data_IF_041321839564
#
_entry.id   IF_041321839564
#
_cell.length_a   1.000
_cell.length_b   1.000
_cell.length_c   1.000
_cell.angle_alpha   90.00
_cell.angle_beta   90.00
_cell.angle_gamma   90.00
#
_symmetry.space_group_name_H-M   'P 1'
#
loop_
_entity.id
_entity.type
_entity.pdbx_description
1 polymer ?
#
# COMPACT_ATOMS: atom_id res chain seq x y z
N UNK A 1 4.18 -2.67 6.80
CA UNK A 1 3.27 -2.12 5.54
C UNK A 1 2.17 -1.22 6.00
N UNK A 2 1.69 -0.15 5.52
CA UNK A 2 1.20 0.90 5.98
C UNK A 2 -0.17 1.01 4.59
N UNK A 3 -1.40 1.34 4.96
CA UNK A 3 -2.43 1.34 4.27
C UNK A 3 -3.22 1.84 4.78
N UNK A 4 -4.46 2.80 3.52
CA UNK A 4 -5.33 3.66 4.58
C UNK A 4 -6.59 2.89 4.07
N UNK A 5 -6.88 1.74 4.41
CA UNK A 5 -7.62 1.08 4.29
C UNK A 5 -8.23 0.35 5.57
N UNK A 6 -8.97 1.11 6.51
CA UNK A 6 -8.63 0.76 8.34
C UNK A 6 -9.46 -0.34 8.15
N UNK A 7 -10.26 -1.21 7.64
CA UNK A 7 -11.51 -2.23 7.74
C UNK A 7 -10.07 -3.35 7.49
N UNK A 8 -9.46 -3.55 6.61
CA UNK A 8 -8.90 -4.29 6.31
C UNK A 8 -7.31 -4.64 7.23
N UNK A 9 -7.18 -3.31 8.04
CA UNK A 9 -6.45 -3.67 9.00
C UNK A 9 -6.92 -3.95 10.35
N UNK A 10 -8.26 -4.13 10.97
CA UNK A 10 -8.91 -4.03 11.76
C UNK A 10 -9.32 -6.02 11.74
N UNK A 11 -9.53 -6.50 10.06
CA UNK A 11 -9.63 -7.91 10.28
C UNK A 11 -8.21 -8.28 10.17
N UNK A 12 -7.25 -8.19 9.54
CA UNK A 12 -6.04 -8.47 9.79
C UNK A 12 -5.41 -8.80 11.45
N UNK A 13 -5.22 -7.79 12.14
CA UNK A 13 -5.09 -7.60 13.56
C UNK A 13 -5.99 -8.44 14.67
N UNK A 14 -7.13 -8.88 14.09
CA UNK A 14 -8.46 -9.71 14.40
C UNK A 14 -8.00 -11.21 14.28
N UNK A 15 -7.21 -11.67 13.34
CA UNK A 15 -6.71 -12.70 12.93
C UNK A 15 -8.05 -13.78 12.61
N UNK A 16 -9.11 -13.59 12.67
CA UNK A 16 -10.46 -14.09 12.65
C UNK A 16 -10.66 -14.49 10.95
N UNK A 17 -11.06 -16.06 11.20
CA UNK A 17 -11.58 -16.65 10.35
C UNK A 17 -12.90 -16.50 9.55
N UNK A 18 -12.59 -15.00 9.28
CA UNK A 18 -13.89 -14.10 8.94
C UNK A 18 -14.31 -14.75 7.37
N UNK A 19 -15.68 -15.01 7.06
CA UNK A 19 -15.71 -15.55 5.70
C UNK A 19 -16.35 -14.15 4.75
N UNK A 20 -15.34 -13.54 4.77
CA UNK A 20 -15.52 -11.97 4.23
C UNK A 20 -14.97 -12.32 2.56
N UNK A 21 -15.54 -11.30 1.89
CA UNK A 21 -14.64 -11.69 0.41
C UNK A 21 -13.38 -11.09 0.44
N UNK A 22 -12.67 -10.27 1.44
CA UNK A 22 -11.54 -10.45 1.46
C UNK A 22 -10.35 -11.51 2.45
N UNK A 23 -11.05 -12.62 2.54
CA UNK A 23 -10.30 -13.71 2.77
C UNK A 23 -9.08 -14.10 2.12
N UNK A 24 -9.32 -14.29 1.01
CA UNK A 24 -7.66 -14.72 0.27
C UNK A 24 -6.90 -13.82 0.10
N UNK A 25 -7.36 -12.51 -0.02
CA UNK A 25 -5.87 -11.43 0.00
C UNK A 25 -5.32 -11.79 1.52
N UNK A 26 -6.50 -11.78 2.70
CA UNK A 26 -5.49 -12.10 3.81
C UNK A 26 -4.54 -13.47 4.15
N UNK A 27 -5.21 -14.50 3.54
CA UNK A 27 -4.23 -15.81 3.05
C UNK A 27 -3.28 -15.71 2.81
N UNK A 28 -3.05 -14.76 1.20
CA UNK A 28 -1.96 -14.39 0.40
C UNK A 28 -1.08 -13.86 1.39
N UNK A 29 -1.25 -12.04 1.90
CA UNK A 29 -0.84 -11.69 3.02
C UNK A 29 -0.09 -12.38 4.22
N UNK A 30 -1.22 -13.83 4.90
CA UNK A 30 -0.12 -14.34 5.98
C UNK A 30 0.99 -15.04 5.18
N UNK A 31 0.85 -15.79 3.49
CA UNK A 31 2.17 -16.24 3.29
C UNK A 31 3.14 -15.48 3.05
N UNK A 32 3.40 -14.44 2.48
CA UNK A 32 3.81 -12.57 2.18
C UNK A 32 4.50 -12.83 3.87
N UNK A 33 3.80 -12.83 5.12
CA UNK A 33 4.00 -12.41 6.22
C UNK A 33 5.32 -13.39 6.71
N UNK A 34 5.30 -15.12 6.61
CA UNK A 34 6.17 -15.86 6.97
C UNK A 34 6.98 -15.47 6.35
N UNK A 35 7.41 -15.31 5.16
CA UNK A 35 8.84 -14.82 4.81
C UNK A 35 9.15 -13.92 5.47
N UNK A 36 8.95 -13.08 6.09
CA UNK A 36 9.40 -11.99 7.11
C UNK A 36 9.47 -12.18 8.97
N UNK A 37 10.92 -11.89 9.46
CA UNK A 37 10.96 -11.73 10.73
C UNK A 37 9.68 -11.43 11.62
N UNK A 38 9.09 -10.73 11.06
CA UNK A 38 8.17 -9.49 11.63
C UNK A 38 7.77 -8.58 10.83
N UNK A 39 6.44 -8.83 10.23
CA UNK A 39 5.28 -7.85 9.89
C UNK A 39 4.55 -7.20 10.28
N UNK A 40 4.48 -6.06 10.41
CA UNK A 40 3.42 -4.73 11.09
C UNK A 40 2.29 -4.27 10.20
N UNK A 41 1.33 -4.64 10.37
CA UNK A 41 0.29 -3.74 9.31
C UNK A 41 -0.05 -2.29 9.67
N UNK A 42 -0.10 -1.65 9.70
CA UNK A 42 -0.66 -0.34 10.22
C UNK A 42 -1.91 0.21 8.97
N UNK A 43 -2.33 1.62 9.97
CA UNK A 43 -3.74 2.46 9.04
C UNK A 43 -2.58 3.44 9.06
N UNK A 44 -3.19 4.22 7.49
CA UNK A 44 -2.65 5.48 7.62
C UNK A 44 -3.87 6.56 6.91
N UNK A 45 -3.42 7.45 7.09
CA UNK A 45 -4.39 8.48 6.54
C UNK A 45 -4.40 8.48 4.80
N UNK A 46 -5.50 8.63 4.09
CA UNK A 46 -5.60 8.72 2.64
C UNK A 46 -4.45 9.80 1.77
N UNK A 47 -4.56 10.57 2.91
CA UNK A 47 -3.39 11.70 2.39
C UNK A 47 -1.97 11.43 2.83
N UNK A 48 -1.50 10.57 3.29
CA UNK A 48 -0.02 9.91 3.43
C UNK A 48 0.22 9.08 2.36
N UNK A 49 -1.14 8.00 1.85
CA UNK A 49 -1.14 6.94 0.58
C UNK A 49 -1.33 7.51 -0.85
N UNK A 50 -0.81 8.83 -0.65
CA UNK A 50 -0.85 8.85 -2.25
C UNK A 50 -0.47 8.50 -3.47
N UNK A 51 1.14 8.13 -3.18
CA UNK A 51 2.03 7.10 -3.88
C UNK A 51 1.29 5.57 -4.20
N UNK A 52 0.78 5.27 -3.51
CA UNK A 52 0.00 4.18 -3.45
C UNK A 52 -0.96 3.96 -4.38
N UNK A 53 -1.89 5.46 -4.00
CA UNK A 53 -3.53 5.48 -4.92
C UNK A 53 -2.65 5.52 -6.07
N UNK A 54 -1.65 6.47 -6.24
CA UNK A 54 -1.50 7.13 -7.38
C UNK A 54 -1.18 5.88 -8.74
N UNK A 55 -0.10 5.06 -7.51
CA UNK A 55 0.05 3.99 -9.13
C UNK A 55 -1.23 2.77 -9.45
N UNK A 56 -2.05 2.97 -8.21
CA UNK A 56 -3.47 1.60 -8.38
C UNK A 56 -4.42 2.14 -9.05
N UNK A 57 -4.10 3.73 -9.81
CA UNK A 57 -5.60 4.64 -10.24
C UNK A 57 -4.75 4.58 -11.99
N UNK A 58 -3.27 4.45 -12.01
CA UNK A 58 -2.84 4.02 -13.39
C UNK A 58 -3.19 3.12 -13.91
N UNK A 59 -2.35 1.79 -12.86
CA UNK A 59 -2.60 0.34 -13.33
C UNK A 59 -3.85 0.48 -13.87
N UNK A 60 -5.59 1.07 -12.95
CA UNK A 60 -6.81 1.05 -13.64
C UNK A 60 -6.84 1.75 -15.27
N UNK A 61 -6.21 2.79 -15.33
CA UNK A 61 -6.03 3.05 -16.65
C UNK A 61 -5.49 2.74 -17.95
N UNK A 62 -4.36 1.50 -17.54
CA UNK A 62 -3.56 0.83 -18.57
C UNK A 62 -4.30 -0.07 -19.28
N UNK A 63 -4.84 -0.75 -20.48
CA UNK A 63 -5.30 -1.57 -21.40
C UNK A 63 -3.94 -2.61 -21.22
N UNK A 64 -3.39 -2.54 -20.25
CA UNK A 64 -2.36 -3.91 -20.23
C UNK A 64 -1.06 -3.68 -18.90
N UNK A 65 -0.23 -4.12 -19.12
CA UNK A 65 0.75 -4.47 -18.16
C UNK A 65 2.10 -3.50 -18.55
N UNK A 66 2.50 -2.36 -17.54
CA UNK A 66 3.42 -1.84 -17.65
C UNK A 66 4.17 -2.63 -16.56
N UNK A 67 6.01 -2.23 -17.20
CA UNK A 67 6.96 -2.07 -16.18
C UNK A 67 7.83 -1.22 -16.31
N UNK A 68 8.64 -1.10 -15.29
CA UNK A 68 9.35 0.33 -15.26
C UNK A 68 11.05 0.23 -14.82
N UNK A 69 11.73 -0.05 -16.15
CA UNK A 69 13.45 -0.30 -15.80
C UNK A 69 13.96 0.79 -15.43
N UNK A 70 14.24 1.50 -15.98
CA UNK A 70 14.56 3.22 -16.30
C UNK A 70 13.79 3.94 -17.14
N UNK A 71 13.48 5.21 -16.84
CA UNK A 71 13.32 5.98 -16.00
C UNK A 71 11.49 5.27 -15.31
N UNK A 72 11.22 5.51 -13.74
CA UNK A 72 10.31 5.40 -12.91
C UNK A 72 9.11 6.99 -13.27
N UNK A 73 8.18 6.64 -12.77
CA UNK A 73 7.13 7.48 -13.77
C UNK A 73 7.10 8.58 -13.12
N UNK A 74 7.20 9.49 -13.49
CA UNK A 74 7.05 11.57 -13.38
C UNK A 74 6.14 11.64 -12.36
N UNK A 75 5.07 11.27 -12.06
CA UNK A 75 3.74 11.04 -10.61
C UNK A 75 4.54 10.29 -10.17
N UNK A 76 4.91 9.30 -9.58
CA UNK A 76 5.57 8.77 -8.51
C UNK A 76 6.79 9.77 -7.94
N UNK A 77 7.79 10.13 -8.97
CA UNK A 77 8.94 10.98 -8.00
C UNK A 77 9.02 11.94 -7.91
N UNK A 78 7.47 12.45 -8.41
CA UNK A 78 6.68 14.23 -7.66
C UNK A 78 6.20 13.72 -6.50
N UNK A 79 5.15 12.71 -6.25
CA UNK A 79 4.88 12.14 -4.70
C UNK A 79 5.77 11.84 -3.75
N UNK A 80 6.92 11.20 -4.12
CA UNK A 80 7.52 11.24 -3.07
C UNK A 80 8.82 12.32 -2.66
N UNK A 81 9.01 12.78 -3.46
CA UNK A 81 9.87 14.72 -3.38
C UNK A 81 8.64 15.21 -2.59
N UNK A 82 7.50 15.32 -2.48
CA UNK A 82 6.97 15.91 -1.85
C UNK A 82 6.54 15.53 -0.57
N UNK A 83 6.28 14.26 -0.27
CA UNK A 83 6.31 13.46 1.12
C UNK A 83 7.96 14.19 1.58
N UNK A 84 8.74 13.49 1.27
CA UNK A 84 10.30 13.65 1.80
C UNK A 84 10.56 14.94 2.28
N UNK A 85 9.55 16.41 1.65
CA UNK A 85 9.72 17.73 1.57
C UNK A 85 8.92 18.37 2.82
N UNK A 86 7.52 17.35 3.06
CA UNK A 86 6.83 17.11 4.30
C UNK A 86 7.62 16.89 5.32
N UNK A 87 8.63 15.72 5.83
CA UNK A 87 9.01 15.84 6.71
C UNK A 87 10.06 16.78 6.75
N UNK A 88 10.30 17.51 6.14
CA UNK A 88 11.56 18.39 6.60
C UNK A 88 10.84 19.56 6.89
N UNK A 89 9.58 19.88 7.10
CA UNK A 89 8.85 21.10 7.44
C UNK A 89 8.13 20.61 8.72
N UNK A 90 7.94 19.56 9.15
CA UNK A 90 7.65 18.95 10.89
C UNK A 90 8.83 18.31 11.73
N UNK A 91 9.97 19.51 11.65
CA UNK A 91 11.11 19.62 12.58
C UNK A 91 11.18 21.03 13.28
#
# INVERSE_FOLDING_TARGET
MEIDFLELVNVWKSRGNSRSIVAPILEELEEISASFASLTVTHIGRSCNVPAHQCARLACSLDGTESWIDPSPEFLRSCLRTDCNLMLLDQ
#
